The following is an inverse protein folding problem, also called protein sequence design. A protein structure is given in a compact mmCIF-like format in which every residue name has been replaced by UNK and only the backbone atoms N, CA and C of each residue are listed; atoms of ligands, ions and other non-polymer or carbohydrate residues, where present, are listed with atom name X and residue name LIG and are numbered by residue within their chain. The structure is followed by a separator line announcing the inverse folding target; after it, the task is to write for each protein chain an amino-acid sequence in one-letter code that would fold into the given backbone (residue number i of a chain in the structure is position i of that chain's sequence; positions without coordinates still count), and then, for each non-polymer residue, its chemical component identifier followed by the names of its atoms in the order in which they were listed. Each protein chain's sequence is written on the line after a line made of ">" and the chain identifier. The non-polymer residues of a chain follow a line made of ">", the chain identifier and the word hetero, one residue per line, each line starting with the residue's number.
data_IF_430963009914
#
_entry.id   IF_430963009914
#
_cell.length_a   1.000
_cell.length_b   1.000
_cell.length_c   1.000
_cell.angle_alpha   90.00
_cell.angle_beta   90.00
_cell.angle_gamma   90.00
#
_symmetry.space_group_name_H-M   'P 1'
#
loop_
_entity.id
_entity.type
_entity.pdbx_description
1 polymer ?
#
# COMPACT_ATOMS: atom_id res chain seq x y z
N UNK A 1 -25.34 -16.53 -3.95
CA UNK A 1 -24.74 -17.02 -3.11
C UNK A 1 -23.29 -15.71 -2.98
N UNK A 2 -23.62 -14.68 -2.55
CA UNK A 2 -24.23 -14.23 -0.90
C UNK A 2 -23.35 -13.34 -0.45
N UNK A 3 -23.34 -11.90 -0.39
CA UNK A 3 -22.34 -11.38 0.76
C UNK A 3 -23.00 -9.78 0.74
N UNK A 4 -24.56 -9.65 0.59
CA UNK A 4 -25.01 -8.44 0.79
C UNK A 4 -26.29 -7.94 1.93
N UNK A 5 -25.69 -8.71 3.21
CA UNK A 5 -25.98 -8.17 4.73
C UNK A 5 -25.41 -7.39 4.55
N UNK A 6 -26.33 -5.66 4.62
CA UNK A 6 -25.46 -4.56 5.01
C UNK A 6 -25.43 -4.69 6.32
N UNK A 7 -24.26 -4.44 6.72
CA UNK A 7 -23.92 -4.64 8.04
C UNK A 7 -24.35 -2.97 8.76
N UNK A 8 -25.38 -3.13 9.29
CA UNK A 8 -26.03 -1.96 9.55
C UNK A 8 -25.93 -2.14 11.71
N UNK A 9 -25.95 -0.98 12.34
CA UNK A 9 -25.90 -0.70 13.47
C UNK A 9 -26.94 -0.81 14.39
N UNK A 10 -26.86 -1.17 15.43
CA UNK A 10 -28.38 -1.12 16.43
C UNK A 10 -29.50 0.51 15.90
N UNK A 11 -29.21 0.83 15.31
CA UNK A 11 -29.67 2.20 14.65
C UNK A 11 -30.19 2.40 13.08
N UNK A 12 -29.87 1.10 12.43
CA UNK A 12 -30.00 1.06 11.24
C UNK A 12 -28.93 1.94 10.12
N UNK A 13 -27.56 2.08 11.13
CA UNK A 13 -26.80 2.89 10.12
C UNK A 13 -25.62 2.05 9.39
N UNK A 14 -25.77 2.49 8.33
CA UNK A 14 -24.39 1.83 7.55
C UNK A 14 -23.03 1.66 8.23
N UNK A 15 -22.87 0.16 8.75
CA UNK A 15 -21.48 -0.18 9.53
C UNK A 15 -20.34 -0.37 8.17
N UNK A 16 -20.76 -0.27 7.33
CA UNK A 16 -19.45 -0.50 5.71
C UNK A 16 -18.86 1.01 5.84
N UNK A 17 -17.41 0.69 6.11
CA UNK A 17 -16.95 1.67 5.81
C UNK A 17 -16.80 2.69 4.60
N UNK A 18 -17.27 3.66 4.77
CA UNK A 18 -17.55 4.84 3.28
C UNK A 18 -16.50 4.37 2.66
N UNK A 19 -15.25 4.29 2.81
CA UNK A 19 -14.13 4.53 2.17
C UNK A 19 -13.00 3.27 2.74
N UNK A 20 -12.58 2.43 1.49
CA UNK A 20 -11.63 1.25 1.73
C UNK A 20 -10.80 1.08 1.01
N UNK A 21 -9.79 1.74 1.46
CA UNK A 21 -8.84 2.11 0.34
C UNK A 21 -7.35 1.08 1.10
N UNK A 22 -6.79 0.47 0.21
CA UNK A 22 -5.85 -0.42 0.23
C UNK A 22 -4.30 0.60 -0.17
N UNK A 23 -3.28 0.27 0.24
CA UNK A 23 -2.16 0.77 -0.14
C UNK A 23 -1.07 -0.22 -0.54
N UNK A 24 -0.93 -0.45 -1.86
CA UNK A 24 -0.04 -1.74 -2.33
C UNK A 24 1.65 -0.88 -1.64
N UNK A 25 2.79 -1.16 -1.12
CA UNK A 25 3.55 -0.80 -1.03
C UNK A 25 4.81 -1.79 -1.37
N UNK A 26 6.03 -1.42 -1.89
CA UNK A 26 6.98 -2.05 -2.39
C UNK A 26 8.46 -1.37 -2.12
N UNK A 27 9.21 -1.93 -1.54
CA UNK A 27 10.83 -1.33 -1.44
C UNK A 27 11.96 -1.97 -1.80
N UNK A 28 12.49 -1.19 -2.30
CA UNK A 28 14.25 -2.02 -2.93
C UNK A 28 14.93 -1.29 -1.88
N UNK A 29 15.97 -2.36 -1.48
CA UNK A 29 16.89 -1.81 -0.35
C UNK A 29 18.45 -2.64 -1.06
N UNK A 30 19.39 -2.42 -0.18
CA UNK A 30 21.03 -2.59 0.00
C UNK A 30 21.06 -4.23 0.34
N UNK A 31 20.01 -4.10 1.03
CA UNK A 31 20.02 -5.79 2.15
C UNK A 31 18.79 -6.23 2.61
N UNK A 32 18.86 -7.12 3.41
CA UNK A 32 18.03 -7.51 4.60
C UNK A 32 17.83 -6.48 6.14
N UNK A 33 18.87 -6.19 6.21
CA UNK A 33 19.73 -5.79 7.58
C UNK A 33 19.13 -4.27 8.03
N UNK A 34 18.08 -4.28 8.52
CA UNK A 34 17.87 -2.50 8.19
C UNK A 34 18.64 -1.68 9.49
N UNK A 35 19.50 -2.52 10.09
CA UNK A 35 20.23 -1.42 10.75
C UNK A 35 21.17 -0.86 10.07
N UNK A 36 21.80 -1.50 9.39
CA UNK A 36 23.12 -1.52 8.63
C UNK A 36 22.92 -1.55 6.47
N UNK A 37 21.29 -1.79 5.93
CA UNK A 37 21.09 -1.93 4.80
C UNK A 37 20.04 -0.28 4.41
N UNK A 38 20.18 0.15 3.42
CA UNK A 38 19.58 1.01 3.47
C UNK A 38 18.41 1.42 2.05
N UNK A 39 17.20 1.91 1.98
CA UNK A 39 16.02 1.77 1.46
C UNK A 39 16.71 2.58 0.46
N UNK A 40 16.93 2.25 -1.13
CA UNK A 40 17.06 2.57 -2.65
C UNK A 40 15.96 2.99 -2.84
N UNK A 41 14.84 2.58 -2.96
CA UNK A 41 13.54 3.29 -3.93
C UNK A 41 11.77 2.55 -3.22
N UNK A 42 11.13 4.17 -3.05
CA UNK A 42 9.69 3.22 -2.32
C UNK A 42 9.12 3.51 -3.40
N UNK A 43 7.92 2.43 -3.58
CA UNK A 43 6.84 2.42 -4.40
C UNK A 43 5.36 2.38 -3.65
N UNK A 44 4.93 3.23 -4.07
CA UNK A 44 3.49 2.64 -4.00
C UNK A 44 1.92 3.15 -4.45
N UNK A 45 0.68 2.12 -4.64
CA UNK A 45 -0.30 1.87 -5.44
C UNK A 45 -1.76 2.29 -4.54
N UNK A 46 -2.27 3.24 -4.33
CA UNK A 46 -3.20 2.95 -3.68
C UNK A 46 -4.36 2.97 -4.81
N UNK A 47 -5.51 1.74 -3.83
CA UNK A 47 -6.74 1.46 -4.41
C UNK A 47 -7.95 1.84 -3.45
N UNK A 48 -8.91 2.09 -3.78
CA UNK A 48 -10.41 2.17 -3.83
C UNK A 48 -10.95 0.78 -3.89
N UNK A 49 -11.02 -0.37 -3.07
CA UNK A 49 -11.55 -1.74 -3.26
C UNK A 49 -13.03 -1.68 -3.56
N UNK A 50 -13.73 -0.93 -3.20
CA UNK A 50 -15.15 -0.20 -3.20
C UNK A 50 -15.80 0.15 -4.45
N UNK A 51 -14.67 0.71 -5.28
CA UNK A 51 -14.54 1.03 -6.98
C UNK A 51 -13.43 0.74 -7.98
N UNK A 52 -12.84 -0.63 -8.07
CA UNK A 52 -11.56 -1.24 -8.92
C UNK A 52 -11.66 -0.40 -9.87
N UNK A 53 -10.42 -0.17 -10.22
CA UNK A 53 -10.44 0.87 -11.98
C UNK A 53 -8.95 -0.16 -12.24
N UNK A 54 -8.43 0.27 -13.47
CA UNK A 54 -7.24 -0.27 -13.96
C UNK A 54 -6.28 -0.02 -13.32
N UNK A 55 -4.89 -0.63 -13.33
CA UNK A 55 -3.97 -0.16 -12.83
C UNK A 55 -3.43 1.43 -13.17
N UNK A 56 -3.65 1.83 -13.99
CA UNK A 56 -2.95 2.62 -15.44
C UNK A 56 -3.52 3.79 -15.00
N UNK A 57 -4.89 3.67 -14.00
CA UNK A 57 -5.75 4.45 -13.89
C UNK A 57 -6.10 5.25 -11.59
N UNK A 58 -4.91 4.26 -11.49
CA UNK A 58 -4.50 4.16 -10.09
C UNK A 58 -3.44 5.65 -9.42
N UNK A 59 -3.66 6.17 -8.59
CA UNK A 59 -3.17 7.10 -7.72
C UNK A 59 -1.77 6.53 -7.56
N UNK A 60 -0.28 6.79 -8.05
CA UNK A 60 0.91 6.05 -7.73
C UNK A 60 2.07 6.95 -7.15
N UNK A 61 3.17 6.58 -6.35
CA UNK A 61 4.04 7.33 -5.94
C UNK A 61 5.24 6.44 -5.86
N UNK A 62 6.12 6.78 -6.92
CA UNK A 62 7.50 6.51 -6.66
C UNK A 62 8.67 7.33 -6.50
N UNK A 63 9.67 7.13 -5.72
CA UNK A 63 10.39 7.98 -5.06
C UNK A 63 11.78 7.18 -5.13
N UNK A 64 13.25 7.75 -5.35
CA UNK A 64 14.15 7.41 -5.07
C UNK A 64 15.02 7.82 -4.24
N UNK A 65 15.50 7.08 -3.45
CA UNK A 65 15.65 7.82 -1.83
C UNK A 65 17.23 7.89 -1.83
N UNK A 66 18.02 9.08 -1.92
CA UNK A 66 19.26 9.70 -1.90
C UNK A 66 20.65 9.09 -0.63
N UNK A 67 21.52 8.48 -0.72
CA UNK A 67 21.80 8.90 0.28
C UNK A 67 23.68 8.58 0.08
N UNK A 68 24.50 9.76 1.04
CA UNK A 68 25.73 10.08 0.65
C UNK A 68 26.61 8.60 0.68
N UNK A 69 26.64 7.68 1.14
CA UNK A 69 26.81 6.30 1.30
C UNK A 69 25.86 5.10 1.10
N UNK A 70 26.12 4.54 0.06
CA UNK A 70 25.36 3.06 0.05
C UNK A 70 26.39 1.61 0.76
N UNK A 71 25.49 0.85 1.40
CA UNK A 71 26.42 -0.09 1.66
C UNK A 71 25.29 -1.79 1.93
N UNK A 72 25.51 -2.54 1.79
CA UNK A 72 24.36 -3.70 1.58
C UNK A 72 25.62 -5.00 1.75
N UNK A 73 24.44 -6.08 1.98
CA UNK A 73 25.09 -7.48 2.03
C UNK A 73 23.93 -8.36 1.34
N UNK A 74 24.29 -8.85 0.03
CA UNK A 74 23.62 -10.28 -0.47
C UNK A 74 23.39 -10.62 0.93
N UNK A 75 21.81 -11.42 0.97
CA UNK A 75 21.50 -12.01 2.35
C UNK A 75 22.74 -13.41 2.41
#
# INVERSE_FOLDING_TARGET
>A
MGLDKQLVDINGNSKIPKIMRFVSIDIETTGLDPETCQILQIGAVIEDTLNPKPIEELPRFSCIVEHPIYSGRPF
#
